data_IF_678041418550
#
_entry.id   IF_678041418550
#
_cell.length_a   1.000
_cell.length_b   1.000
_cell.length_c   1.000
_cell.angle_alpha   90.00
_cell.angle_beta   90.00
_cell.angle_gamma   90.00
#
_symmetry.space_group_name_H-M   'P 1'
#
loop_
_entity.id
_entity.type
_entity.pdbx_description
1 polymer ?
#
# COMPACT_ATOMS: atom_id res chain seq x y z
N UNK A 1 3.74 -12.70 -28.83
CA UNK A 1 3.54 -13.04 -26.95
C UNK A 1 5.02 -13.67 -26.37
N UNK A 2 5.60 -12.05 -26.22
CA UNK A 2 6.96 -12.86 -25.62
C UNK A 2 6.87 -13.31 -24.10
N UNK A 3 6.65 -14.55 -23.45
CA UNK A 3 7.09 -14.81 -22.24
C UNK A 3 8.77 -14.42 -21.64
N UNK A 4 8.57 -13.64 -20.76
CA UNK A 4 9.94 -13.80 -20.38
C UNK A 4 10.33 -14.85 -18.70
N UNK A 5 10.35 -16.28 -19.64
CA UNK A 5 11.47 -16.62 -18.43
C UNK A 5 12.33 -16.49 -17.73
N UNK A 6 12.15 -15.85 -16.78
CA UNK A 6 12.99 -15.51 -15.98
C UNK A 6 13.96 -17.03 -15.02
N UNK A 7 15.31 -17.08 -15.96
CA UNK A 7 16.27 -18.58 -15.49
C UNK A 7 16.59 -18.31 -13.95
N UNK A 8 15.53 -18.74 -12.63
CA UNK A 8 15.76 -19.03 -11.58
C UNK A 8 17.33 -19.90 -11.06
N UNK A 9 18.34 -19.27 -11.70
CA UNK A 9 19.69 -20.16 -11.10
C UNK A 9 20.16 -19.11 -9.89
N UNK A 10 19.52 -20.36 -8.63
CA UNK A 10 20.13 -19.36 -6.94
C UNK A 10 21.37 -19.25 -6.83
N UNK A 11 22.67 -19.23 -7.77
CA UNK A 11 23.63 -19.38 -7.40
C UNK A 11 24.55 -17.72 -7.96
N UNK A 12 23.50 -17.34 -9.18
CA UNK A 12 23.79 -15.63 -8.82
C UNK A 12 23.03 -14.79 -8.01
N UNK A 13 24.10 -14.64 -6.97
CA UNK A 13 23.79 -14.05 -6.00
C UNK A 13 24.19 -12.26 -6.95
N UNK A 14 22.40 -11.58 -6.94
CA UNK A 14 22.01 -10.39 -7.86
C UNK A 14 23.42 -10.01 -8.44
N UNK A 15 23.72 -9.53 -9.15
CA UNK A 15 25.07 -9.06 -9.77
C UNK A 15 25.05 -7.87 -9.21
N UNK A 16 26.22 -7.27 -8.50
CA UNK A 16 25.91 -5.98 -8.20
C UNK A 16 26.32 -4.84 -9.10
N UNK A 17 25.97 -5.31 -10.36
CA UNK A 17 25.54 -4.42 -11.26
C UNK A 17 24.19 -3.29 -11.07
N UNK A 18 24.48 -2.37 -11.43
CA UNK A 18 22.74 -1.35 -11.87
C UNK A 18 21.73 -1.56 -12.79
N UNK A 19 22.59 -3.06 -13.93
CA UNK A 19 22.04 -2.96 -15.16
C UNK A 19 20.94 -3.67 -15.51
N UNK A 20 20.00 -4.01 -14.24
CA UNK A 20 18.81 -4.42 -14.00
C UNK A 20 18.34 -3.44 -13.86
N UNK A 21 18.51 -2.04 -13.56
CA UNK A 21 17.56 -0.80 -13.39
C UNK A 21 17.16 -0.38 -14.66
N UNK A 22 15.48 -0.21 -15.20
CA UNK A 22 15.46 0.42 -16.76
C UNK A 22 15.68 2.47 -16.28
N UNK A 23 16.46 2.63 -15.31
CA UNK A 23 16.47 4.11 -15.15
C UNK A 23 17.55 4.09 -14.17
N UNK A 24 19.01 4.95 -14.45
CA UNK A 24 19.97 5.44 -13.77
C UNK A 24 20.06 5.76 -12.82
N UNK A 25 18.59 6.89 -12.72
CA UNK A 25 18.32 7.79 -11.52
C UNK A 25 17.05 7.72 -11.09
N UNK A 26 16.83 6.59 -10.37
CA UNK A 26 15.26 6.64 -9.99
C UNK A 26 14.65 7.35 -9.33
N UNK A 27 15.44 8.14 -7.91
CA UNK A 27 14.66 9.57 -7.79
C UNK A 27 14.06 10.74 -8.77
N UNK A 28 15.26 10.74 -9.52
CA UNK A 28 14.59 12.23 -10.87
C UNK A 28 13.64 11.50 -11.60
N UNK A 29 13.69 10.63 -11.99
CA UNK A 29 12.61 9.84 -12.91
C UNK A 29 10.96 9.97 -12.12
N UNK A 30 11.27 9.46 -10.58
CA UNK A 30 9.97 9.86 -9.92
C UNK A 30 9.23 10.75 -9.28
N UNK A 31 10.27 11.90 -9.78
CA UNK A 31 10.00 13.56 -8.91
C UNK A 31 9.78 13.86 -10.63
N UNK A 32 10.16 13.44 -11.86
CA UNK A 32 9.27 14.03 -13.04
C UNK A 32 8.03 13.19 -13.17
N UNK A 33 7.61 12.08 -12.93
CA UNK A 33 6.35 11.32 -12.88
C UNK A 33 5.30 11.97 -11.79
N UNK A 34 6.08 12.43 -10.52
CA UNK A 34 5.07 13.57 -9.14
C UNK A 34 4.70 14.77 -10.21
N UNK A 35 5.43 15.51 -10.52
CA UNK A 35 5.14 16.67 -11.15
C UNK A 35 4.50 16.64 -12.61
N UNK A 36 4.36 15.55 -13.88
CA UNK A 36 3.55 15.11 -14.36
C UNK A 36 2.03 14.87 -13.93
N UNK A 37 1.82 14.15 -12.95
CA UNK A 37 0.69 13.54 -11.63
C UNK A 37 0.47 15.10 -11.03
N UNK A 38 1.13 16.18 -10.68
CA UNK A 38 0.95 16.93 -10.05
C UNK A 38 -0.27 18.12 -11.18
N UNK A 39 0.58 17.90 -12.19
CA UNK A 39 0.40 19.19 -13.70
C UNK A 39 -1.65 18.31 -14.07
N UNK A 40 -1.98 17.34 -13.89
CA UNK A 40 -2.94 17.08 -13.82
C UNK A 40 -4.24 17.45 -12.76
N UNK A 41 -4.02 18.39 -11.68
CA UNK A 41 -4.27 19.34 -10.91
C UNK A 41 -4.93 18.68 -9.93
N UNK A 42 -4.12 17.42 -9.61
CA UNK A 42 -4.09 16.88 -8.60
C UNK A 42 -3.23 17.35 -6.92
N UNK A 43 -4.14 18.18 -6.69
CA UNK A 43 -3.18 19.31 -5.70
C UNK A 43 -2.54 18.24 -5.08
N UNK A 44 -1.28 19.12 -3.90
CA UNK A 44 -0.43 18.13 -2.90
C UNK A 44 -1.14 17.76 -1.60
N UNK A 45 -2.65 18.13 -1.85
CA UNK A 45 -3.10 17.37 -1.23
C UNK A 45 -4.11 16.09 -1.28
N UNK A 46 -3.24 14.72 -1.92
CA UNK A 46 -3.61 13.61 -2.18
C UNK A 46 -4.68 13.41 -3.36
N UNK A 47 -5.56 14.21 -3.80
CA UNK A 47 -6.55 13.88 -4.38
C UNK A 47 -5.86 12.65 -5.39
N UNK A 48 -6.77 11.79 -5.39
CA UNK A 48 -6.42 10.56 -6.12
C UNK A 48 -7.00 10.37 -7.67
N UNK A 49 -7.87 11.48 -8.53
CA UNK A 49 -8.49 11.74 -8.78
C UNK A 49 -8.35 12.39 -10.45
N UNK A 50 -8.75 12.65 -11.01
CA UNK A 50 -8.47 13.19 -12.39
C UNK A 50 -9.45 12.90 -13.52
N UNK A 51 -10.79 14.04 -13.37
CA UNK A 51 -12.11 13.67 -14.17
C UNK A 51 -12.42 12.51 -13.97
N UNK A 52 -12.28 11.65 -15.22
CA UNK A 52 -12.66 10.11 -15.03
C UNK A 52 -11.62 9.20 -14.56
N UNK A 53 -10.07 9.56 -14.41
CA UNK A 53 -9.32 8.54 -14.18
C UNK A 53 -9.12 8.87 -12.67
N UNK A 54 -8.87 7.52 -11.89
CA UNK A 54 -8.26 6.91 -10.45
C UNK A 54 -7.18 6.84 -10.24
N UNK A 55 -6.57 6.92 -9.23
CA UNK A 55 -4.97 5.99 -9.05
C UNK A 55 -5.46 5.08 -8.19
N UNK A 56 -4.93 3.78 -7.99
CA UNK A 56 -5.05 2.62 -7.08
C UNK A 56 -3.86 1.49 -6.69
N UNK A 57 -3.96 0.79 -6.05
CA UNK A 57 -2.56 0.56 -5.76
C UNK A 57 -1.38 1.10 -5.03
N UNK A 58 -0.29 0.18 -5.98
CA UNK A 58 0.98 1.22 -5.45
C UNK A 58 1.10 2.32 -6.00
N UNK A 59 0.23 2.91 -7.24
CA UNK A 59 0.63 3.78 -8.08
C UNK A 59 -0.18 5.17 -6.79
N UNK A 60 -0.81 4.28 -6.02
CA UNK A 60 -1.68 5.78 -5.37
C UNK A 60 -1.45 5.34 -3.76
N UNK A 61 -0.67 4.63 -3.35
CA UNK A 61 -0.05 4.35 -1.85
C UNK A 61 1.26 3.22 -1.62
N UNK A 62 1.66 3.04 -2.68
CA UNK A 62 3.27 2.58 -2.96
C UNK A 62 3.76 2.20 -1.57
N UNK A 63 3.89 1.48 -0.80
CA UNK A 63 4.69 1.77 0.93
C UNK A 63 5.61 0.47 1.12
N UNK A 64 6.24 0.26 1.74
CA UNK A 64 7.70 -0.32 2.34
C UNK A 64 7.18 -1.67 2.48
N UNK A 65 7.78 -2.65 2.53
CA UNK A 65 7.51 -4.06 1.98
C UNK A 65 7.56 -4.73 3.57
N UNK A 66 7.40 -4.30 4.48
CA UNK A 66 7.96 -4.17 6.32
C UNK A 66 6.73 -4.64 7.23
N UNK A 67 5.50 -4.93 6.29
CA UNK A 67 4.14 -4.67 7.00
C UNK A 67 3.12 -6.20 5.86
N UNK A 68 3.38 -5.97 4.72
CA UNK A 68 2.70 -7.22 3.90
C UNK A 68 1.69 -6.53 3.21
N UNK A 69 1.23 -5.32 3.18
CA UNK A 69 -0.04 -4.72 3.51
C UNK A 69 -0.27 -4.31 1.53
N UNK A 70 0.74 -4.22 0.96
CA UNK A 70 0.44 -3.27 -0.22
C UNK A 70 -0.57 -3.73 -1.26
N UNK A 71 -0.64 -5.45 -0.95
CA UNK A 71 -1.52 -6.13 -2.07
C UNK A 71 -2.83 -6.19 -1.45
N UNK A 72 -2.42 -6.20 -0.31
CA UNK A 72 -4.22 -6.53 -0.10
C UNK A 72 -5.08 -4.82 0.23
N UNK A 73 -4.23 -3.37 0.43
CA UNK A 73 -4.97 -2.31 0.24
C UNK A 73 -5.20 -2.45 -1.31
N UNK A 74 -4.31 -2.91 -2.28
CA UNK A 74 -5.32 -3.03 -4.10
C UNK A 74 -5.97 -3.74 -3.69
N UNK A 75 -6.22 -4.91 -3.33
CA UNK A 75 -7.47 -5.38 -3.15
C UNK A 75 -8.77 -4.67 -3.00
N UNK A 76 -8.59 -4.35 -1.74
CA UNK A 76 -9.25 -3.37 -0.62
C UNK A 76 -10.01 -1.97 -1.53
N UNK A 77 -8.68 -1.26 -2.56
CA UNK A 77 -9.35 -0.97 -3.36
C UNK A 77 -10.21 -0.81 -4.17
N UNK A 78 -10.33 -2.27 -5.36
CA UNK A 78 -11.31 -2.69 -5.73
C UNK A 78 -11.99 -3.21 -5.39
N UNK A 79 -12.22 -3.67 -4.04
CA UNK A 79 -13.79 -4.01 -3.08
C UNK A 79 -14.28 -2.59 -3.06
N UNK A 80 -13.57 -1.79 -3.27
CA UNK A 80 -14.73 0.16 -2.68
C UNK A 80 -15.36 0.24 -3.77
N UNK A 81 -14.27 0.53 -4.78
CA UNK A 81 -14.86 1.05 -6.05
C UNK A 81 -15.65 0.13 -6.66
N UNK A 82 -15.73 -1.49 -6.24
CA UNK A 82 -16.54 -2.53 -6.97
C UNK A 82 -18.01 -1.94 -6.67
N UNK A 83 -18.11 -1.78 -5.14
CA UNK A 83 -19.03 -1.31 -4.34
C UNK A 83 -19.88 0.12 -4.65
N UNK A 84 -19.11 0.92 -4.83
CA UNK A 84 -19.12 2.40 -5.34
C UNK A 84 -19.91 2.63 -6.23
N UNK A 85 -19.57 2.21 -7.69
CA UNK A 85 -20.02 1.89 -8.38
C UNK A 85 -20.97 1.24 -8.95
N UNK A 86 -20.98 0.11 -7.97
CA UNK A 86 -22.44 -0.78 -7.91
C UNK A 86 -23.90 0.59 -7.35
N UNK A 87 -23.46 1.18 -6.50
CA UNK A 87 -24.51 1.95 -5.90
C UNK A 87 -24.76 3.63 -6.77
N UNK A 88 -23.52 3.94 -6.99
CA UNK A 88 -23.59 5.07 -7.98
C UNK A 88 -23.95 5.55 -9.23
N UNK A 89 -23.30 3.63 -10.12
CA UNK A 89 -23.36 3.82 -11.47
C UNK A 89 -22.51 4.75 -12.19
N UNK A 90 -23.37 5.57 -12.72
CA UNK A 90 -22.69 6.22 -13.89
C UNK A 90 -22.23 8.11 -13.04
N UNK A 91 -22.53 8.01 -11.79
CA UNK A 91 -21.98 9.37 -11.26
C UNK A 91 -20.62 9.14 -10.87
N UNK A 92 -19.49 9.09 -11.66
CA UNK A 92 -17.88 8.87 -11.60
C UNK A 92 -17.31 9.88 -10.73
N UNK A 93 -18.09 11.04 -10.79
CA UNK A 93 -17.18 12.06 -9.95
C UNK A 93 -17.54 11.82 -8.11
N UNK A 94 -19.18 11.21 -7.96
CA UNK A 94 -19.50 10.95 -6.40
C UNK A 94 -18.38 9.54 -6.20
N UNK A 95 -18.42 8.67 -7.45
CA UNK A 95 -18.09 7.66 -6.63
C UNK A 95 -16.41 7.77 -6.67
N UNK A 96 -15.51 8.74 -6.82
CA UNK A 96 -14.25 9.11 -6.45
C UNK A 96 -14.54 9.70 -5.37
N UNK A 97 -15.17 10.79 -5.24
CA UNK A 97 -14.79 11.70 -4.13
C UNK A 97 -15.22 10.60 -2.61
N UNK A 98 -15.99 9.67 -2.82
CA UNK A 98 -16.24 9.10 -1.49
C UNK A 98 -15.23 7.39 -1.66
N UNK A 99 -14.62 7.54 -2.71
CA UNK A 99 -13.39 6.53 -2.53
C UNK A 99 -12.03 7.02 -1.70
N UNK A 100 -11.79 8.44 -2.22
CA UNK A 100 -10.62 9.05 -1.79
C UNK A 100 -10.80 9.30 -0.32
N UNK A 101 -12.63 9.90 0.40
CA UNK A 101 -12.46 9.94 1.27
C UNK A 101 -12.26 8.68 2.36
N UNK A 102 -12.81 7.03 1.80
CA UNK A 102 -12.42 5.89 2.25
C UNK A 102 -10.99 5.72 2.61
N UNK A 103 -10.76 5.68 1.41
CA UNK A 103 -9.36 4.78 0.92
C UNK A 103 -7.76 5.90 1.55
N UNK A 104 -8.25 7.43 1.27
CA UNK A 104 -6.60 8.18 1.74
C UNK A 104 -6.51 7.65 2.98
N UNK A 105 -7.25 8.02 4.54
CA UNK A 105 -6.82 7.75 5.77
C UNK A 105 -6.31 5.79 5.94
N UNK A 106 -6.90 5.03 5.21
CA UNK A 106 -6.80 3.81 5.43
C UNK A 106 -5.18 3.37 5.19
N UNK A 107 -4.76 3.84 3.72
CA UNK A 107 -3.71 3.32 3.07
C UNK A 107 -2.59 3.66 4.09
N UNK A 108 -3.00 5.27 4.27
CA UNK A 108 -2.04 6.39 5.08
C UNK A 108 -1.36 5.44 6.55
N UNK A 109 -2.74 5.17 7.08
CA UNK A 109 -2.26 4.27 8.30
C UNK A 109 -1.54 2.75 8.15
N UNK A 110 -1.67 2.41 7.07
CA UNK A 110 -0.84 0.87 6.74
C UNK A 110 0.40 1.79 6.39
N UNK A 111 0.64 2.89 5.70
CA UNK A 111 1.79 3.31 5.31
C UNK A 111 3.08 3.54 6.29
N UNK A 112 2.25 4.49 7.51
CA UNK A 112 2.77 4.66 8.49
C UNK A 112 2.93 3.34 9.75
N UNK A 113 2.50 2.04 9.50
CA UNK A 113 2.60 1.51 10.38
C UNK A 113 4.01 0.69 9.84
N UNK A 114 3.67 0.01 8.47
CA UNK A 114 5.06 -0.03 7.74
C UNK A 114 6.24 0.97 7.69
N UNK A 115 6.56 2.09 7.73
CA UNK A 115 7.82 2.78 7.96
C UNK A 115 8.40 2.49 9.10
N UNK A 116 7.18 2.74 10.54
CA UNK A 116 7.48 2.59 11.77
C UNK A 116 8.00 1.01 12.28
N UNK A 117 8.07 0.00 11.80
CA UNK A 117 8.35 -1.54 11.41
C UNK A 117 9.63 -1.45 10.69
N UNK A 118 9.39 -0.54 9.22
CA UNK A 118 11.19 -0.50 8.95
C UNK A 118 12.51 -0.16 9.83
N UNK A 119 11.45 1.80 10.65
CA UNK A 119 12.69 1.94 11.57
C UNK A 119 13.11 1.12 12.37
N UNK A 120 11.82 0.10 13.10
CA UNK A 120 12.77 -0.70 13.94
C UNK A 120 13.75 -1.76 13.37
N UNK A 121 13.67 -2.22 12.09
CA UNK A 121 14.29 -3.40 12.12
C UNK A 121 15.46 -2.98 11.18
N UNK A 122 16.13 -1.29 11.52
CA UNK A 122 17.22 -0.58 11.38
C UNK A 122 18.03 -1.44 12.38
N UNK A 123 18.98 -2.01 12.73
CA UNK A 123 19.90 -2.93 13.51
C UNK A 123 21.54 -2.42 13.21
N UNK A 124 21.81 -1.41 14.25
CA UNK A 124 23.54 -1.44 13.70
C UNK A 124 24.33 -1.79 13.83
N UNK A 125 24.17 -3.56 14.53
CA UNK A 125 25.57 -4.30 15.02
C UNK A 125 24.81 -6.11 14.82
N UNK A 126 25.61 -6.36 14.63
CA UNK A 126 24.97 -7.86 14.75
C UNK A 126 24.64 -8.51 16.27
N UNK A 127 25.19 -7.92 17.36
CA UNK A 127 24.79 -8.04 18.57
C UNK A 127 23.08 -7.50 18.51
N UNK A 128 23.19 -6.34 18.63
CA UNK A 128 21.56 -6.06 18.24
C UNK A 128 20.55 -6.72 17.60
N UNK A 129 21.22 -7.32 16.22
CA UNK A 129 20.13 -8.94 15.83
C UNK A 129 19.68 -9.60 16.47
N UNK A 130 21.04 -9.78 17.17
CA UNK A 130 20.63 -11.32 18.05
C UNK A 130 19.90 -10.82 19.42
N UNK A 131 20.01 -9.73 20.16
CA UNK A 131 18.78 -9.37 20.91
C UNK A 131 17.91 -8.88 20.41
N UNK A 132 17.84 -8.52 19.75
CA UNK A 132 16.45 -7.68 18.86
C UNK A 132 15.80 -8.88 18.40
N UNK A 133 16.09 -10.12 17.88
CA UNK A 133 15.51 -11.11 17.32
C UNK A 133 14.95 -12.57 18.44
N UNK A 134 15.62 -12.12 19.67
CA UNK A 134 15.39 -12.95 21.04
C UNK A 134 14.34 -12.24 21.42
N UNK A 135 14.14 -10.71 21.58
CA UNK A 135 12.71 -10.12 22.46
C UNK A 135 11.97 -10.20 21.01
N UNK A 136 11.80 -9.68 19.89
CA UNK A 136 10.95 -10.58 18.73
C UNK A 136 10.16 -11.43 19.33
N UNK A 137 11.06 -12.73 19.51
CA UNK A 137 10.19 -13.66 19.86
C UNK A 137 9.46 -13.84 21.10
N UNK A 138 10.29 -12.71 21.99
CA UNK A 138 9.19 -13.00 23.01
C UNK A 138 8.04 -12.09 22.99
N UNK A 139 8.26 -11.16 22.33
CA UNK A 139 7.26 -10.03 22.69
C UNK A 139 5.94 -10.91 21.38
N UNK A 140 6.46 -11.76 20.15
CA UNK A 140 5.47 -12.31 19.30
C UNK A 140 4.68 -13.09 20.48
N UNK A 141 5.32 -14.13 21.22
CA UNK A 141 4.67 -15.08 21.88
C UNK A 141 3.64 -14.19 22.77
N UNK A 142 4.41 -12.93 23.57
CA UNK A 142 3.41 -12.28 24.25
C UNK A 142 2.22 -11.86 23.99
N UNK A 143 2.43 -11.22 23.00
CA UNK A 143 1.23 -10.73 22.47
C UNK A 143 0.41 -11.58 21.57
N UNK A 144 0.91 -12.74 20.93
CA UNK A 144 0.01 -13.45 20.82
C UNK A 144 -1.19 -14.29 21.77
N UNK A 145 -0.60 -14.17 22.92
CA UNK A 145 -1.63 -14.57 24.23
C UNK A 145 -2.31 -13.93 24.76
N UNK A 146 -2.44 -12.61 24.75
CA UNK A 146 -3.11 -11.38 24.54
C UNK A 146 -4.27 -11.24 23.83
N UNK A 147 -3.93 -11.80 22.97
CA UNK A 147 -4.98 -11.37 21.50
C UNK A 147 -5.03 -9.68 21.40
N UNK A 148 -4.25 -8.97 20.89
CA UNK A 148 -3.73 -7.71 20.78
C UNK A 148 -4.09 -8.00 19.47
N UNK A 149 -5.54 -8.11 18.73
CA UNK A 149 -5.81 -7.73 16.92
C UNK A 149 -5.20 -6.39 16.55
N UNK A 150 -4.51 -6.78 15.74
CA UNK A 150 -3.60 -5.30 15.13
C UNK A 150 -5.00 -5.18 14.12
N UNK A 151 -5.31 -3.71 14.13
CA UNK A 151 -6.41 -3.28 13.56
C UNK A 151 -6.06 -3.41 12.15
N UNK A 152 -4.77 -3.18 11.88
CA UNK A 152 -4.22 -3.25 10.29
C UNK A 152 -4.31 -4.52 9.66
N UNK A 153 -4.57 -5.57 10.41
CA UNK A 153 -4.38 -7.52 9.45
C UNK A 153 -6.13 -7.44 9.67
N UNK A 154 -6.81 -7.20 10.59
CA UNK A 154 -8.40 -7.35 10.98
C UNK A 154 -9.32 -6.58 10.60
N UNK A 155 -9.22 -5.89 9.19
CA UNK A 155 -9.96 -5.10 8.96
C UNK A 155 -10.80 -5.21 7.15
N UNK A 156 -12.01 -5.05 7.75
CA UNK A 156 -13.14 -4.84 6.45
C UNK A 156 -13.32 -3.65 6.15
N UNK A 157 -12.96 -3.45 4.87
CA UNK A 157 -13.18 -2.31 3.99
C UNK A 157 -14.74 -1.63 3.60
N UNK A 158 -15.78 -3.05 3.76
CA UNK A 158 -17.22 -2.72 4.08
C UNK A 158 -17.89 -1.68 5.40
N UNK A 159 -17.08 -2.29 6.30
CA UNK A 159 -17.39 -1.18 7.35
C UNK A 159 -17.17 0.47 7.03
N UNK A 160 -16.02 0.38 6.63
CA UNK A 160 -15.67 1.93 6.16
C UNK A 160 -16.68 2.53 5.30
N UNK A 161 -17.11 1.58 3.89
CA UNK A 161 -17.88 1.76 2.97
C UNK A 161 -19.17 2.48 3.87
N UNK A 162 -19.91 0.96 4.50
CA UNK A 162 -21.07 1.53 5.61
C UNK A 162 -21.07 2.94 6.09
N UNK A 163 -20.50 2.88 6.75
CA UNK A 163 -19.72 4.46 7.68
C UNK A 163 -20.14 5.73 6.41
N UNK A 164 -19.55 5.56 5.40
CA UNK A 164 -19.77 6.45 4.14
C UNK A 164 -21.10 6.55 3.52
N UNK A 165 -21.70 5.32 3.74
CA UNK A 165 -23.07 5.32 2.70
C UNK A 165 -23.64 4.05 3.59
N UNK A 166 -24.66 4.62 4.62
CA UNK A 166 -25.36 3.61 5.76
C UNK A 166 -26.65 2.73 5.41
N UNK A 167 -27.06 3.08 4.08
CA UNK A 167 -27.69 2.10 2.94
C UNK A 167 -27.87 1.35 2.24
N UNK A 168 -26.26 1.50 1.96
CA UNK A 168 -25.61 0.55 0.83
C UNK A 168 -25.95 -0.87 1.17
N UNK A 169 -26.58 -2.01 -0.09
CA UNK A 169 -26.50 -3.03 0.10
C UNK A 169 -25.54 -3.71 -0.84
N UNK A 170 -24.50 -4.15 -0.07
CA UNK A 170 -23.42 -5.50 -0.77
C UNK A 170 -24.32 -6.54 -1.49
N UNK A 171 -23.48 -6.35 -2.38
CA UNK A 171 -23.91 -7.69 -3.19
C UNK A 171 -23.14 -8.90 -3.38
#
# INVERSE_FOLDING_TARGET
MAFFVADLNPAKLFDAGDDWRPYTDLPKESAKLAELVASWGTNADYSRQFGRVVLVGDSAHGTVPFYGQGLNQAIEDAGVLSDLFGYFEDDYKKVFEVYDKIRVPRTRLCSAAARKTAARMKASSKMDLRIGRFMMKLVFNILSLIGADDEVYFHDYRDDVKKAIPDIQFK
#
